data_IF_627256578524
#
_entry.id   IF_627256578524
#
_cell.length_a   1.000
_cell.length_b   1.000
_cell.length_c   1.000
_cell.angle_alpha   90.00
_cell.angle_beta   90.00
_cell.angle_gamma   90.00
#
_symmetry.space_group_name_H-M   'P 1'
#
loop_
_entity.id
_entity.type
_entity.pdbx_description
1 polymer ?
#
# COMPACT_ATOMS: atom_id res chain seq x y z
N UNK A 1 14.07 -17.06 -5.63
CA UNK A 1 14.29 -15.28 -5.17
C UNK A 1 14.09 -15.08 -3.83
N UNK A 2 15.17 -14.28 -3.66
CA UNK A 2 15.03 -13.73 -2.60
C UNK A 2 14.12 -12.65 -2.44
N UNK A 3 13.37 -12.50 -1.45
CA UNK A 3 12.09 -11.67 -1.28
C UNK A 3 12.55 -10.55 -0.93
N UNK A 4 12.64 -9.18 -1.33
CA UNK A 4 13.14 -7.67 -0.77
C UNK A 4 11.32 -7.26 -0.16
N UNK A 5 12.00 -6.47 1.07
CA UNK A 5 10.78 -6.03 2.49
C UNK A 5 11.04 -4.59 1.99
N UNK A 6 9.69 -4.17 2.04
CA UNK A 6 9.41 -2.40 1.79
C UNK A 6 10.24 -1.95 3.21
N UNK A 7 10.29 -0.40 3.03
CA UNK A 7 11.12 0.13 4.13
C UNK A 7 10.30 1.12 4.96
N UNK A 8 8.61 0.51 4.66
CA UNK A 8 7.06 1.07 5.46
C UNK A 8 6.37 -0.14 5.82
N UNK A 9 5.95 0.01 7.28
CA UNK A 9 5.21 -0.59 7.74
C UNK A 9 3.84 -0.29 7.41
N UNK A 10 3.35 -1.05 6.75
CA UNK A 10 1.87 -0.73 6.31
C UNK A 10 0.36 -1.90 6.17
N UNK A 11 -0.55 -1.44 6.57
CA UNK A 11 -1.10 -2.22 6.36
C UNK A 11 -2.25 -2.87 5.32
N UNK A 12 -2.04 -3.93 4.96
CA UNK A 12 -2.14 -5.01 4.20
C UNK A 12 -1.59 -5.63 3.29
N UNK A 13 0.38 -5.26 3.71
CA UNK A 13 1.31 -6.00 3.02
C UNK A 13 1.58 -7.25 2.65
N UNK A 14 1.82 -7.38 1.17
CA UNK A 14 1.54 -8.33 0.50
C UNK A 14 2.84 -9.47 0.28
N UNK A 15 3.36 -8.93 1.54
CA UNK A 15 4.73 -9.79 1.74
C UNK A 15 4.96 -11.38 1.83
N UNK A 16 3.73 -11.82 2.12
CA UNK A 16 3.54 -12.90 2.48
C UNK A 16 2.59 -13.66 1.41
N UNK A 17 1.87 -13.07 0.55
CA UNK A 17 1.64 -13.29 -0.66
C UNK A 17 1.53 -13.07 -2.26
N UNK A 18 3.30 -12.87 -2.03
CA UNK A 18 4.02 -12.44 -3.30
C UNK A 18 4.15 -13.71 -4.09
N UNK A 19 4.47 -14.60 -3.68
CA UNK A 19 4.25 -15.93 -4.39
C UNK A 19 3.23 -16.18 -5.42
N UNK A 20 1.69 -16.07 -4.43
CA UNK A 20 0.57 -16.17 -5.28
C UNK A 20 0.41 -15.56 -6.21
N UNK A 21 0.81 -14.01 -6.29
CA UNK A 21 0.47 -12.68 -7.11
C UNK A 21 1.43 -13.35 -8.10
N UNK A 22 2.63 -12.99 -8.06
CA UNK A 22 3.56 -13.28 -8.66
C UNK A 22 3.47 -14.34 -9.91
N UNK A 23 2.56 -15.67 -9.51
CA UNK A 23 1.93 -16.81 -10.23
C UNK A 23 1.10 -16.72 -11.31
N UNK A 24 0.18 -15.30 -10.79
CA UNK A 24 -1.07 -14.81 -11.63
C UNK A 24 -0.82 -13.50 -12.35
N UNK A 25 0.48 -12.65 -12.10
CA UNK A 25 0.84 -11.82 -13.28
C UNK A 25 1.58 -12.06 -13.86
N UNK A 26 1.17 -11.69 -15.26
CA UNK A 26 2.15 -11.84 -16.64
C UNK A 26 3.10 -10.57 -16.65
N UNK A 27 3.77 -11.28 -17.70
CA UNK A 27 4.77 -10.41 -18.24
C UNK A 27 4.49 -9.30 -18.81
N UNK A 28 4.81 -8.35 -18.94
CA UNK A 28 4.53 -6.93 -19.69
C UNK A 28 5.46 -5.81 -19.54
N UNK A 29 4.93 -5.03 -20.12
CA UNK A 29 5.56 -3.34 -20.63
C UNK A 29 6.11 -2.26 -19.08
N UNK A 30 4.67 -2.09 -18.59
CA UNK A 30 4.61 -1.57 -17.51
C UNK A 30 3.76 -2.30 -16.50
N UNK A 31 4.09 -2.36 -15.12
CA UNK A 31 3.42 -2.37 -14.22
C UNK A 31 2.66 -1.26 -13.43
N UNK A 32 1.18 -1.10 -13.16
CA UNK A 32 0.42 -0.59 -13.05
C UNK A 32 -0.29 -0.83 -11.41
N UNK A 33 0.45 -0.02 -10.71
CA UNK A 33 0.02 -0.28 -8.93
C UNK A 33 -1.03 0.81 -8.91
N UNK A 34 -2.52 1.20 -8.91
CA UNK A 34 -3.01 1.94 -8.70
C UNK A 34 -3.47 2.42 -6.62
N UNK A 35 -2.69 1.54 -6.35
CA UNK A 35 -2.95 1.56 -4.83
C UNK A 35 -1.29 0.77 -4.22
N UNK A 36 -0.40 1.74 -4.54
CA UNK A 36 0.74 0.87 -4.25
C UNK A 36 1.47 0.74 -2.82
N UNK A 37 1.12 1.73 -2.01
CA UNK A 37 0.93 1.32 -0.49
C UNK A 37 2.42 0.82 -0.21
N UNK A 38 2.99 0.14 0.72
CA UNK A 38 4.30 -0.46 0.90
C UNK A 38 5.37 -0.44 -0.67
N UNK A 39 4.60 -0.64 -1.74
CA UNK A 39 4.89 -1.07 -3.44
C UNK A 39 5.72 -2.49 -2.61
N UNK A 40 5.01 -3.65 -2.00
CA UNK A 40 5.40 -5.13 -2.03
C UNK A 40 5.81 -5.38 -3.11
N UNK A 41 4.59 -5.64 -4.08
CA UNK A 41 4.72 -6.34 -5.49
C UNK A 41 5.90 -5.30 -6.64
N UNK A 42 6.00 -4.41 -6.78
CA UNK A 42 6.95 -3.55 -7.12
C UNK A 42 7.66 -4.09 -6.76
N UNK A 43 8.77 -4.01 -5.63
CA UNK A 43 9.91 -4.18 -4.79
C UNK A 43 10.01 -5.60 -5.80
N UNK A 44 9.20 -6.73 -5.85
CA UNK A 44 9.58 -8.13 -5.94
C UNK A 44 9.36 -8.80 -7.27
N UNK A 45 8.95 -7.52 -8.25
CA UNK A 45 8.01 -7.79 -9.74
C UNK A 45 9.53 -7.15 -10.75
N UNK A 46 9.57 -7.96 -11.88
CA UNK A 46 10.44 -6.96 -12.68
C UNK A 46 10.04 -6.77 -14.37
N UNK A 47 9.59 -5.86 -14.36
CA UNK A 47 8.95 -4.73 -15.23
C UNK A 47 9.65 -3.49 -15.94
N UNK A 48 9.99 -3.32 -17.08
CA UNK A 48 10.69 -2.34 -17.67
C UNK A 48 10.16 -0.90 -17.22
N UNK A 49 8.95 -0.49 -17.06
CA UNK A 49 9.00 0.43 -16.05
C UNK A 49 7.52 0.41 -15.19
N UNK A 50 7.55 1.28 -14.37
CA UNK A 50 5.93 1.20 -13.31
C UNK A 50 5.42 2.64 -13.15
N UNK A 51 3.92 2.82 -12.98
CA UNK A 51 3.25 3.28 -12.95
C UNK A 51 2.16 3.41 -11.42
N UNK A 52 3.22 4.19 -10.61
CA UNK A 52 2.76 3.73 -9.06
C UNK A 52 2.15 4.60 -8.14
N UNK A 53 0.62 4.56 -7.91
CA UNK A 53 -0.14 5.07 -7.54
C UNK A 53 -1.26 5.50 -6.38
N UNK A 54 -0.88 6.40 -5.42
CA UNK A 54 -1.67 6.13 -4.09
C UNK A 54 -2.37 7.68 -3.92
N UNK A 55 -3.60 7.47 -3.00
CA UNK A 55 -4.44 8.63 -2.41
C UNK A 55 -3.65 9.30 -1.55
N UNK A 56 -2.34 8.75 -1.01
CA UNK A 56 -1.50 9.35 0.25
C UNK A 56 -0.94 10.22 -0.20
N UNK A 57 -0.68 11.59 -0.12
CA UNK A 57 -0.06 12.46 -0.77
C UNK A 57 1.40 12.62 0.13
N UNK A 58 1.26 11.89 1.18
CA UNK A 58 2.79 12.04 1.87
C UNK A 58 3.48 10.89 1.80
N UNK A 59 2.90 9.63 1.10
CA UNK A 59 3.64 8.58 0.96
C UNK A 59 4.52 8.57 -0.54
N UNK A 60 3.51 9.39 -1.51
CA UNK A 60 4.04 9.55 -2.75
C UNK A 60 4.88 11.01 -2.74
N UNK A 61 4.88 11.83 -2.27
CA UNK A 61 6.13 12.74 -2.00
C UNK A 61 7.91 12.22 -0.78
N UNK A 62 7.13 11.31 -0.27
CA UNK A 62 8.24 10.63 0.72
C UNK A 62 8.76 9.48 -0.79
N UNK A 63 8.34 9.12 -1.66
CA UNK A 63 9.06 7.87 -2.28
C UNK A 63 9.85 8.75 -4.15
N UNK A 64 8.79 10.26 -3.90
CA UNK A 64 10.11 10.48 -5.11
C UNK A 64 10.86 11.58 -4.32
N UNK A 65 11.08 11.88 -3.00
CA UNK A 65 12.36 12.15 -2.35
C UNK A 65 13.33 10.78 -2.33
N UNK A 66 12.43 9.66 -1.97
CA UNK A 66 13.37 8.86 -2.06
C UNK A 66 14.12 8.28 -3.38
N UNK A 67 13.73 8.69 -4.12
CA UNK A 67 14.08 8.18 -5.50
C UNK A 67 15.30 9.19 -6.05
N UNK A 68 15.07 10.56 -5.79
CA UNK A 68 15.94 11.68 -6.02
C UNK A 68 17.17 11.92 -5.15
N UNK A 69 17.05 11.91 -4.14
CA UNK A 69 18.01 12.01 -3.55
C UNK A 69 18.26 10.79 -2.25
N UNK A 70 18.56 9.79 -2.80
CA UNK A 70 18.68 8.25 -1.78
C UNK A 70 19.41 8.62 -0.37
N UNK A 71 20.66 8.78 -1.03
CA UNK A 71 21.91 9.11 0.22
C UNK A 71 21.43 10.29 1.12
N UNK A 72 21.29 11.66 0.54
CA UNK A 72 21.25 12.61 1.05
C UNK A 72 19.94 12.09 2.26
N UNK A 73 18.64 11.74 2.17
CA UNK A 73 17.33 10.86 2.74
C UNK A 73 17.61 10.23 3.86
N UNK A 74 18.68 9.70 3.15
CA UNK A 74 19.49 7.97 4.76
C UNK A 74 19.73 8.83 5.49
N UNK A 75 21.27 9.56 5.15
CA UNK A 75 21.66 10.45 6.20
C UNK A 75 21.12 11.36 7.09
N UNK A 76 20.17 12.25 6.65
CA UNK A 76 19.50 12.72 7.55
C UNK A 76 18.09 12.59 8.05
N UNK A 77 17.86 11.29 7.70
CA UNK A 77 16.83 10.64 8.34
C UNK A 77 17.11 9.95 9.46
N UNK A 78 18.51 9.06 9.50
CA UNK A 78 19.07 8.05 9.88
C UNK A 78 19.12 8.91 11.56
N UNK A 79 19.46 10.29 11.91
CA UNK A 79 19.49 11.50 12.98
C UNK A 79 18.14 11.40 13.23
N UNK A 80 17.46 11.13 13.08
CA UNK A 80 15.90 10.54 14.01
C UNK A 80 15.78 9.33 14.46
N UNK A 81 16.09 8.35 14.01
CA UNK A 81 16.80 6.80 14.72
C UNK A 81 17.27 6.59 15.71
N UNK A 82 17.66 7.61 16.89
CA UNK A 82 18.67 7.58 17.95
C UNK A 82 17.56 6.97 19.43
N UNK A 83 18.68 6.50 20.19
CA UNK A 83 17.35 6.30 21.31
C UNK A 83 17.07 7.08 22.34
N UNK A 84 17.81 8.59 21.99
CA UNK A 84 16.92 9.62 22.62
C UNK A 84 15.84 9.97 22.03
N UNK A 85 15.20 9.63 20.43
CA UNK A 85 14.13 10.10 19.55
C UNK A 85 12.99 8.17 19.81
N UNK A 86 13.48 8.23 20.58
CA UNK A 86 12.59 6.60 21.07
C UNK A 86 11.56 6.85 22.16
N UNK A 87 11.24 8.16 22.61
CA UNK A 87 10.72 8.16 23.40
C UNK A 87 9.07 9.02 23.42
N UNK A 88 8.28 8.92 24.31
CA UNK A 88 6.99 9.19 23.87
C UNK A 88 6.95 10.99 23.50
N UNK A 89 7.33 11.34 24.84
CA UNK A 89 7.56 13.45 24.55
C UNK A 89 7.92 13.63 22.96
N UNK A 90 9.33 13.21 22.55
CA UNK A 90 9.43 13.77 21.44
C UNK A 90 8.90 12.86 20.40
N UNK A 91 8.33 11.63 20.43
CA UNK A 91 7.30 11.20 19.42
C UNK A 91 6.06 12.20 19.04
N UNK A 92 5.33 12.70 20.11
CA UNK A 92 4.50 13.69 20.09
C UNK A 92 4.53 14.92 19.61
N UNK A 93 6.28 15.18 19.94
CA UNK A 93 6.70 17.17 19.42
C UNK A 93 6.73 16.78 17.63
N UNK A 94 7.62 15.66 17.52
CA UNK A 94 7.43 14.75 15.95
C UNK A 94 6.68 15.26 14.95
N UNK A 95 5.40 14.53 16.17
CA UNK A 95 4.13 14.18 15.27
C UNK A 95 3.47 15.67 15.18
N UNK A 96 3.90 16.48 16.18
CA UNK A 96 3.13 17.77 15.61
C UNK A 96 4.27 18.90 14.94
N UNK A 97 5.51 18.52 14.87
CA UNK A 97 5.98 19.18 13.90
C UNK A 97 5.49 18.79 12.30
N UNK A 98 5.23 17.50 12.03
CA UNK A 98 4.92 16.81 11.04
C UNK A 98 3.64 17.05 10.80
N UNK A 99 2.92 17.36 11.20
CA UNK A 99 1.29 18.18 11.26
C UNK A 99 1.45 19.39 10.71
N UNK A 100 2.24 20.70 11.28
CA UNK A 100 2.20 21.75 10.76
C UNK A 100 3.33 22.29 10.11
N UNK A 101 4.42 21.05 9.88
CA UNK A 101 5.63 21.27 8.61
C UNK A 101 4.49 21.17 7.06
N UNK A 102 5.25 22.58 6.47
CA UNK A 102 4.70 22.46 5.10
C UNK A 102 6.22 22.57 4.37
N UNK A 103 7.48 22.46 4.90
CA UNK A 103 8.54 21.86 3.57
C UNK A 103 8.46 20.22 3.30
N UNK A 104 8.21 19.63 2.19
CA UNK A 104 7.97 18.39 1.85
C UNK A 104 9.30 17.31 2.21
N UNK A 105 10.68 18.22 2.48
CA UNK A 105 11.51 17.39 2.53
C UNK A 105 11.42 16.67 4.26
N UNK A 106 11.34 17.81 4.96
CA UNK A 106 10.79 17.52 6.61
C UNK A 106 9.88 16.76 6.80
N UNK A 107 8.27 16.62 5.96
CA UNK A 107 7.64 16.12 6.00
C UNK A 107 7.91 14.07 5.96
N UNK A 108 8.94 14.54 4.61
CA UNK A 108 9.18 12.61 4.37
C UNK A 108 10.13 12.24 5.31
N UNK A 109 10.70 13.54 5.90
CA UNK A 109 11.74 12.61 7.22
C UNK A 109 10.83 12.00 8.38
N UNK A 110 9.94 13.14 8.53
CA UNK A 110 8.96 12.48 9.67
C UNK A 110 8.36 11.61 9.45
N UNK A 111 7.68 11.25 8.22
CA UNK A 111 6.52 10.46 8.13
C UNK A 111 7.23 9.10 8.11
N UNK A 112 8.18 8.90 8.34
CA UNK A 112 9.06 7.75 7.88
C UNK A 112 9.07 7.45 9.23
N UNK A 113 10.09 8.70 10.25
CA UNK A 113 10.02 8.34 11.86
C UNK A 113 8.96 7.61 12.57
N UNK A 114 8.10 8.69 12.16
CA UNK A 114 6.16 8.27 12.80
C UNK A 114 5.73 7.24 12.39
N UNK A 115 6.05 6.38 11.14
CA UNK A 115 5.58 5.04 10.79
C UNK A 115 5.97 3.96 11.24
N UNK A 116 7.72 4.58 11.89
CA UNK A 116 8.80 3.12 12.27
C UNK A 116 8.31 3.43 14.17
N UNK A 117 8.33 4.67 14.88
CA UNK A 117 7.76 5.03 16.05
C UNK A 117 6.22 4.65 16.41
N UNK A 118 5.57 4.84 15.46
CA UNK A 118 3.78 4.90 15.92
C UNK A 118 3.11 3.03 16.03
N UNK A 119 2.38 3.33 16.52
CA UNK A 119 1.70 2.25 16.99
C UNK A 119 1.63 1.30 15.71
N UNK A 120 2.33 0.16 15.98
CA UNK A 120 1.77 -0.84 14.85
C UNK A 120 2.00 -0.44 13.14
N UNK A 121 2.96 0.84 12.83
CA UNK A 121 2.86 1.69 11.62
C UNK A 121 2.16 1.99 10.91
N UNK A 122 0.70 2.16 11.44
CA UNK A 122 -0.56 2.61 11.20
C UNK A 122 0.07 3.88 10.23
N UNK A 123 -0.68 4.43 9.39
CA UNK A 123 -1.15 5.81 8.36
C UNK A 123 -2.73 5.91 8.55
N UNK A 124 -2.66 6.82 9.68
CA UNK A 124 -3.77 7.40 9.86
C UNK A 124 -4.14 8.82 10.29
N UNK A 125 -5.37 9.39 9.49
CA UNK A 125 -4.91 11.24 9.79
C UNK A 125 -6.63 11.33 9.98
N UNK A 126 -7.23 12.27 11.06
CA UNK A 126 -8.20 13.05 11.07
C UNK A 126 -9.23 13.42 9.64
N UNK A 127 -10.33 14.12 10.40
CA UNK A 127 -10.84 14.78 9.16
C UNK A 127 -9.83 16.41 8.46
N UNK A 128 -9.40 16.63 9.42
CA UNK A 128 -8.29 17.91 9.38
C UNK A 128 -6.72 17.68 8.45
N UNK A 129 -6.54 16.78 7.82
CA UNK A 129 -5.43 16.02 7.45
C UNK A 129 -4.50 15.55 8.34
N UNK A 130 -4.53 15.65 9.39
CA UNK A 130 -3.50 15.81 10.53
C UNK A 130 -3.43 14.34 11.17
N UNK A 131 -2.21 13.69 11.21
CA UNK A 131 -1.55 12.81 11.64
C UNK A 131 -1.57 12.16 12.97
N UNK A 132 -2.54 11.09 13.40
CA UNK A 132 -3.29 11.04 14.96
C UNK A 132 -2.97 9.50 15.77
N UNK A 133 -1.68 9.01 15.23
CA UNK A 133 -1.45 7.95 15.54
C UNK A 133 -0.98 7.82 16.58
N UNK A 134 -1.52 7.08 17.72
CA UNK A 134 -0.61 7.33 18.88
C UNK A 134 0.89 6.55 18.93
N UNK A 135 2.09 6.99 19.81
CA UNK A 135 3.04 6.14 20.26
C UNK A 135 3.22 4.33 20.31
N UNK A 136 3.81 4.11 19.87
CA UNK A 136 4.51 2.35 19.77
C UNK A 136 4.61 1.62 20.45
N UNK A 137 6.04 2.32 21.42
CA UNK A 137 6.64 2.24 22.42
C UNK A 137 7.54 1.13 22.09
N UNK A 138 8.08 0.65 21.02
CA UNK A 138 8.96 -0.79 20.70
C UNK A 138 10.29 -0.31 21.17
N UNK A 139 10.87 -1.49 21.50
CA UNK A 139 12.35 -1.54 22.25
C UNK A 139 13.36 -0.70 21.52
N UNK A 140 13.58 -0.93 19.88
CA UNK A 140 14.20 -0.36 19.21
C UNK A 140 13.64 -0.39 18.07
N UNK A 141 12.98 0.72 17.49
CA UNK A 141 12.52 1.48 16.09
C UNK A 141 13.64 0.47 15.16
N UNK A 142 13.54 -0.75 13.89
CA UNK A 142 14.43 -0.64 12.81
C UNK A 142 14.30 0.21 11.91
N UNK A 143 16.09 0.42 11.67
CA UNK A 143 16.19 1.91 10.66
C UNK A 143 16.28 0.96 9.63
N UNK A 144 15.46 1.66 8.07
CA UNK A 144 15.51 -0.07 7.24
C UNK A 144 16.89 0.81 5.80
N UNK A 145 17.87 0.93 6.30
CA UNK A 145 18.85 1.47 5.12
C UNK A 145 18.95 0.57 3.98
N UNK A 146 19.15 -0.72 4.29
CA UNK A 146 19.21 -1.24 3.28
C UNK A 146 17.81 -1.38 2.22
N UNK A 147 16.55 -1.29 2.76
CA UNK A 147 15.52 -1.23 1.58
C UNK A 147 15.25 0.21 1.42
N UNK A 148 15.50 1.41 1.97
CA UNK A 148 15.51 2.81 1.54
C UNK A 148 16.45 2.47 0.03
N UNK A 149 17.88 2.22 0.21
CA UNK A 149 18.45 2.34 -1.16
C UNK A 149 17.78 0.98 -2.25
N UNK A 150 17.56 -0.10 -1.87
CA UNK A 150 17.10 -1.22 -2.51
C UNK A 150 15.75 -0.45 -3.34
N UNK A 151 14.41 0.55 -2.47
CA UNK A 151 13.70 1.10 -3.29
C UNK A 151 14.10 2.21 -3.80
N UNK A 152 15.17 3.00 -4.16
CA UNK A 152 15.57 3.94 -4.57
C UNK A 152 16.52 3.45 -6.10
N UNK A 153 17.49 2.30 -6.23
CA UNK A 153 17.33 1.79 -7.33
C UNK A 153 16.29 1.28 -8.10
N UNK A 154 15.04 0.95 -7.70
CA UNK A 154 13.81 0.61 -8.18
C UNK A 154 12.80 0.92 -8.68
N UNK A 155 13.33 2.03 -8.26
CA UNK A 155 12.13 3.13 -8.27
C UNK A 155 12.50 4.28 -9.69
N UNK A 156 14.11 4.31 -10.02
CA UNK A 156 14.08 4.97 -11.37
C UNK A 156 13.54 4.59 -12.50
N UNK A 157 13.12 3.27 -12.89
CA UNK A 157 12.19 2.77 -13.57
C UNK A 157 10.43 2.66 -13.18
N UNK A 158 10.07 3.43 -11.90
CA UNK A 158 9.17 3.92 -11.94
C UNK A 158 8.87 5.02 -11.86
N UNK A 159 7.28 5.43 -12.18
CA UNK A 159 6.69 6.46 -12.09
C UNK A 159 5.64 7.16 -10.71
N UNK A 160 6.25 7.79 -9.72
CA UNK A 160 5.25 8.07 -8.91
C UNK A 160 4.49 8.88 -8.62
N UNK A 161 2.67 8.85 -8.54
CA UNK A 161 1.52 9.94 -8.94
C UNK A 161 0.52 9.71 -7.59
N UNK A 162 0.36 10.93 -7.48
CA UNK A 162 -0.72 11.34 -5.87
C UNK A 162 -2.05 11.21 -7.22
N UNK A 163 -2.78 10.33 -7.11
CA UNK A 163 -4.25 10.42 -7.53
C UNK A 163 -4.72 9.70 -7.39
N UNK A 164 -6.32 9.65 -7.51
CA UNK A 164 -7.22 8.29 -7.38
C UNK A 164 -6.95 7.13 -8.38
N UNK A 165 -7.52 5.70 -8.27
CA UNK A 165 -7.29 4.64 -9.09
C UNK A 165 -7.54 4.57 -10.18
N UNK A 166 -9.16 5.58 -10.26
CA UNK A 166 -9.58 5.69 -11.54
C UNK A 166 -8.89 6.29 -12.76
N UNK A 167 -8.55 7.58 -12.45
CA UNK A 167 -7.45 8.20 -12.96
C UNK A 167 -5.90 7.55 -13.25
N UNK A 168 -5.76 7.02 -12.65
CA UNK A 168 -4.29 5.99 -12.67
C UNK A 168 -4.37 5.14 -13.98
N UNK A 169 -5.97 4.38 -13.79
CA UNK A 169 -6.38 2.97 -14.48
C UNK A 169 -7.13 3.40 -15.72
N UNK A 170 -7.20 4.64 -15.71
CA UNK A 170 -6.96 5.37 -17.73
C UNK A 170 -5.54 5.03 -18.24
N UNK A 171 -4.36 5.63 -17.79
CA UNK A 171 -3.30 5.84 -18.15
C UNK A 171 -3.11 4.09 -18.73
N UNK A 172 -3.46 2.98 -18.37
CA UNK A 172 -3.11 1.75 -18.94
C UNK A 172 -3.39 1.68 -20.27
N UNK A 173 -2.43 0.93 -21.30
CA UNK A 173 -2.19 1.13 -22.52
C UNK A 173 -1.87 -0.73 -23.14
N UNK A 174 -1.88 -1.10 -24.16
CA UNK A 174 -1.72 -2.19 -24.71
C UNK A 174 0.11 -1.91 -24.13
N UNK A 175 0.13 -3.45 -23.65
CA UNK A 175 1.07 -3.79 -22.77
C UNK A 175 1.23 -3.75 -21.28
N UNK A 176 0.63 -3.12 -21.26
CA UNK A 176 0.25 -2.76 -19.48
C UNK A 176 -0.19 -3.85 -18.55
N UNK A 177 0.09 -4.29 -17.73
CA UNK A 177 -0.59 -5.35 -15.87
C UNK A 177 -0.69 -4.17 -15.44
N UNK A 178 -1.83 -4.80 -14.93
CA UNK A 178 -2.41 -3.90 -13.73
C UNK A 178 -2.55 -4.66 -12.36
N UNK A 179 -2.03 -4.32 -11.43
CA UNK A 179 -2.37 -4.67 -10.20
C UNK A 179 -2.64 -3.69 -8.75
N UNK A 180 -3.78 -4.47 -8.58
CA UNK A 180 -4.90 -3.71 -7.78
C UNK A 180 -5.17 -3.85 -6.11
N UNK A 181 -4.66 -3.53 -5.04
CA UNK A 181 -4.56 -3.70 -3.93
C UNK A 181 -5.37 -2.63 -3.19
N UNK A 182 -6.86 -2.86 -3.47
CA UNK A 182 -7.56 -2.13 -2.79
C UNK A 182 -8.13 -1.83 -1.35
N UNK A 183 -8.10 -0.82 -0.06
CA UNK A 183 -8.35 -1.38 0.73
C UNK A 183 -9.68 -2.31 1.07
N UNK A 184 -9.40 -3.05 1.93
CA UNK A 184 -10.53 -4.43 1.96
C UNK A 184 -11.72 -3.95 2.41
N UNK A 185 -12.50 -4.87 1.51
CA UNK A 185 -14.02 -5.04 1.78
C UNK A 185 -14.35 -5.36 3.43
N UNK A 186 -15.67 -4.63 4.11
CA UNK A 186 -15.64 -4.99 5.44
C UNK A 186 -16.12 -6.26 5.15
N UNK A 187 -15.60 -7.00 6.72
CA UNK A 187 -15.67 -8.40 7.05
C UNK A 187 -17.18 -9.04 6.74
N UNK A 188 -17.99 -7.78 7.28
CA UNK A 188 -19.68 -8.12 7.63
C UNK A 188 -20.24 -6.93 7.26
N UNK A 189 -21.72 -7.08 7.07
CA UNK A 189 -22.86 -5.68 6.94
C UNK A 189 -22.96 -5.05 8.02
N UNK A 190 -22.35 -5.74 8.91
CA UNK A 190 -22.39 -4.89 10.52
C UNK A 190 -21.29 -4.18 11.09
N UNK A 191 -20.25 -4.93 10.56
CA UNK A 191 -19.01 -4.10 10.72
C UNK A 191 -18.83 -2.30 9.66
N UNK A 192 -20.25 -2.38 9.27
CA UNK A 192 -20.29 -0.85 8.41
C UNK A 192 -21.05 0.62 9.80
N UNK A 193 -21.36 -0.19 11.32
CA UNK A 193 -21.77 0.23 12.24
C UNK A 193 -21.72 1.46 12.94
N UNK A 194 -19.72 1.26 12.58
CA UNK A 194 -18.38 2.18 13.51
C UNK A 194 -17.33 2.41 12.97
N UNK A 195 -17.85 2.63 11.18
CA UNK A 195 -16.65 3.35 10.95
C UNK A 195 -17.79 4.57 10.09
N UNK A 196 -17.78 5.69 10.85
CA UNK A 196 -17.57 7.01 10.85
C UNK A 196 -16.12 7.20 9.49
N UNK A 197 -16.04 7.02 8.55
CA UNK A 197 -15.24 7.65 7.49
C UNK A 197 -15.74 8.11 6.57
N UNK A 198 -16.05 9.59 6.19
CA UNK A 198 -16.86 9.94 4.74
C UNK A 198 -15.42 10.25 3.90
N UNK A 199 -14.24 9.36 3.37
CA UNK A 199 -13.33 9.46 3.00
C UNK A 199 -12.66 8.01 2.48
N UNK A 200 -13.04 7.05 3.03
CA UNK A 200 -12.88 5.35 3.43
C UNK A 200 -13.33 4.79 1.78
N UNK A 201 -12.57 3.76 1.23
CA UNK A 201 -12.54 3.27 -0.08
C UNK A 201 -14.25 2.52 -0.33
N UNK A 202 -15.14 3.39 -0.42
CA UNK A 202 -16.47 2.83 -0.39
C UNK A 202 -17.34 1.39 -1.12
N UNK A 203 -18.19 0.84 -0.60
CA UNK A 203 -18.72 -0.49 -1.63
C UNK A 203 -18.78 -0.13 -3.10
N UNK A 204 -19.07 1.11 -3.18
CA UNK A 204 -19.49 1.92 -4.70
C UNK A 204 -17.85 1.52 -5.53
N UNK A 205 -17.03 2.31 -4.95
CA UNK A 205 -15.88 2.30 -5.04
C UNK A 205 -15.08 0.73 -5.27
N UNK A 206 -15.63 -0.01 -4.66
CA UNK A 206 -14.92 -1.55 -4.93
C UNK A 206 -15.65 -1.98 -6.53
N UNK A 207 -17.26 -1.62 -6.42
CA UNK A 207 -17.61 -2.42 -7.51
C UNK A 207 -17.68 -1.66 -8.71
N UNK A 208 -16.87 -0.20 -8.61
CA UNK A 208 -16.43 0.98 -9.65
C UNK A 208 -15.12 0.10 -9.90
N UNK A 209 -14.14 -0.21 -9.34
CA UNK A 209 -12.74 -0.79 -9.68
C UNK A 209 -13.14 -1.70 -10.08
N UNK A 210 -13.74 -2.89 -9.68
CA UNK A 210 -14.17 -4.24 -10.52
C UNK A 210 -14.63 -3.64 -12.19
N UNK A 211 -15.60 -2.76 -12.43
CA UNK A 211 -15.83 -2.75 -13.52
C UNK A 211 -14.80 -1.93 -14.70
N UNK A 212 -14.25 -1.60 -13.75
CA UNK A 212 -13.15 -1.16 -15.10
C UNK A 212 -11.79 -1.63 -15.04
N UNK A 213 -11.83 -2.99 -14.40
CA UNK A 213 -10.83 -3.71 -14.50
C UNK A 213 -11.83 -4.94 -15.76
N UNK A 214 -12.99 -5.41 -15.77
CA UNK A 214 -13.61 -5.46 -16.73
C UNK A 214 -13.08 -5.34 -17.76
N UNK A 215 -13.93 -3.84 -17.93
CA UNK A 215 -13.45 -3.11 -19.11
C UNK A 215 -12.25 -3.21 -20.00
N UNK A 216 -11.08 -2.82 -19.11
CA UNK A 216 -9.94 -2.87 -19.44
C UNK A 216 -9.51 -4.34 -20.08
N UNK A 217 -9.69 -5.13 -19.63
CA UNK A 217 -9.35 -6.58 -19.67
C UNK A 217 -10.42 -6.81 -20.97
N UNK A 218 -11.61 -6.41 -21.26
CA UNK A 218 -12.37 -6.82 -22.58
C UNK A 218 -12.06 -5.66 -23.49
N UNK A 219 -12.05 -4.56 -23.58
CA UNK A 219 -12.04 -4.00 -24.35
C UNK A 219 -10.93 -3.17 -24.97
N UNK A 220 -9.43 -3.16 -24.37
CA UNK A 220 -7.91 -3.13 -24.33
C UNK A 220 -6.80 -4.41 -24.36
N UNK A 221 -7.40 -5.14 -23.95
CA UNK A 221 -7.01 -7.05 -24.01
C UNK A 221 -5.56 -6.51 -22.41
N UNK A 222 -6.34 -5.66 -21.65
CA UNK A 222 -5.45 -5.86 -20.41
C UNK A 222 -5.51 -6.54 -19.35
N UNK A 223 -4.56 -7.10 -18.34
CA UNK A 223 -4.27 -7.85 -17.52
C UNK A 223 -4.73 -6.86 -16.45
N UNK A 224 -5.57 -7.79 -15.46
CA UNK A 224 -5.79 -6.77 -14.35
C UNK A 224 -6.29 -8.11 -12.91
N UNK A 225 -5.20 -7.97 -12.38
CA UNK A 225 -5.12 -8.74 -10.80
C UNK A 225 -5.45 -7.61 -9.82
N UNK A 226 -6.72 -8.57 -9.37
CA UNK A 226 -6.93 -7.83 -7.94
C UNK A 226 -6.82 -8.66 -6.77
N UNK A 227 -6.42 -7.86 -5.42
CA UNK A 227 -6.63 -8.68 -4.58
C UNK A 227 -7.44 -8.09 -3.31
N UNK A 228 -8.57 -9.12 -2.69
CA UNK A 228 -8.90 -8.54 -1.72
C UNK A 228 -9.32 -9.70 -0.82
N UNK A 229 -10.72 -9.18 0.48
CA UNK A 229 -10.61 -10.54 1.30
C UNK A 229 -11.41 -11.45 0.20
N UNK A 230 -11.80 -13.04 0.58
CA UNK A 230 -12.92 -13.88 0.30
C UNK A 230 -14.16 -13.81 0.98
N UNK A 231 -14.90 -12.98 0.32
CA UNK A 231 -16.28 -12.87 0.44
C UNK A 231 -17.14 -12.92 -0.23
N UNK A 232 -18.87 -13.08 -0.10
CA UNK A 232 -19.79 -13.19 -0.63
C UNK A 232 -20.42 -11.73 -2.34
N UNK A 233 -19.75 -10.63 -1.32
CA UNK A 233 -19.49 -9.58 -1.80
C UNK A 233 -18.34 -9.30 -2.84
N UNK A 234 -17.59 -9.69 -2.31
CA UNK A 234 -16.02 -9.59 -3.54
C UNK A 234 -16.55 -10.67 -4.63
N UNK A 235 -16.68 -11.92 -3.95
CA UNK A 235 -17.07 -12.89 -5.29
C UNK A 235 -18.54 -12.54 -6.65
N UNK A 236 -19.67 -11.66 -6.08
CA UNK A 236 -20.01 -10.96 -6.70
C UNK A 236 -19.62 -10.15 -7.28
N UNK A 237 -18.97 -9.31 -7.21
CA UNK A 237 -18.14 -8.01 -7.77
C UNK A 237 -17.28 -8.57 -9.09
N UNK A 238 -16.84 -9.81 -8.72
CA UNK A 238 -15.72 -9.90 -9.36
C UNK A 238 -16.25 -11.16 -10.03
N UNK A 239 -17.28 -11.42 -10.59
CA UNK A 239 -17.96 -12.45 -11.35
C UNK A 239 -17.19 -12.63 -12.57
N UNK A 240 -16.82 -12.02 -13.33
CA UNK A 240 -16.33 -11.99 -14.70
C UNK A 240 -14.67 -11.90 -14.74
N UNK A 241 -14.22 -12.11 -13.52
CA UNK A 241 -12.58 -12.52 -13.53
C UNK A 241 -12.99 -14.15 -13.35
N UNK A 242 -11.37 -14.80 -13.41
CA UNK A 242 -10.84 -16.02 -13.04
C UNK A 242 -10.91 -15.83 -11.63
N UNK A 243 -11.27 -16.52 -10.41
CA UNK A 243 -11.30 -16.49 -8.80
C UNK A 243 -10.27 -17.33 -8.25
N UNK A 244 -9.45 -17.22 -7.67
CA UNK A 244 -8.31 -18.34 -6.48
C UNK A 244 -7.89 -17.70 -5.72
N UNK A 245 -8.63 -18.24 -4.86
CA UNK A 245 -8.26 -18.17 -2.96
C UNK A 245 -7.34 -18.55 -2.89
N UNK A 246 -7.15 -17.95 -1.61
CA UNK A 246 -5.97 -18.23 -1.35
C UNK A 246 -5.59 -18.33 0.39
N UNK A 247 -5.36 -19.39 1.25
CA UNK A 247 -5.75 -19.96 2.44
C UNK A 247 -4.28 -18.73 3.36
N UNK A 248 -4.64 -17.71 3.78
CA UNK A 248 -3.91 -17.08 4.34
C UNK A 248 -4.20 -17.15 6.20
N UNK A 249 -3.46 -17.80 7.04
CA UNK A 249 -2.65 -17.46 8.49
C UNK A 249 -2.91 -16.04 8.56
N UNK A 250 -4.00 -15.43 8.51
CA UNK A 250 -4.28 -14.10 9.43
C UNK A 250 -4.50 -14.31 10.43
N UNK A 251 -3.43 -14.16 11.37
CA UNK A 251 -3.12 -13.09 12.90
C UNK A 251 -3.85 -12.06 13.34
N UNK A 252 -5.37 -11.82 13.17
CA UNK A 252 -5.90 -10.55 13.65
C UNK A 252 -7.15 -11.04 14.54
N UNK A 253 -6.70 -11.10 16.10
CA UNK A 253 -7.54 -10.68 17.13
C UNK A 253 -6.60 -10.29 18.23
N UNK A 254 -7.15 -9.68 19.57
CA UNK A 254 -6.43 -9.50 20.80
C UNK A 254 -7.13 -10.00 21.61
N UNK A 255 -8.20 -11.83 21.19
CA UNK A 255 -8.80 -12.65 22.54
C UNK A 255 -8.50 -13.73 21.14
N UNK A 256 -7.77 -15.04 21.98
CA UNK A 256 -7.87 -16.21 21.58
C UNK A 256 -8.78 -16.82 21.09
N UNK A 257 -9.95 -16.65 21.81
CA UNK A 257 -11.38 -16.86 21.35
C UNK A 257 -12.11 -17.01 19.98
N UNK A 258 -11.88 -15.95 19.35
CA UNK A 258 -12.67 -15.52 17.63
C UNK A 258 -12.14 -15.38 16.95
N UNK A 259 -11.33 -16.54 16.96
CA UNK A 259 -10.37 -16.85 14.88
C UNK A 259 -11.54 -16.96 13.93
N UNK A 260 -11.51 -16.04 13.13
CA UNK A 260 -12.34 -16.46 11.69
C UNK A 260 -11.25 -15.84 10.90
N UNK A 261 -10.61 -17.02 10.22
CA UNK A 261 -10.40 -17.28 9.17
C UNK A 261 -10.61 -16.52 7.83
N UNK A 262 -10.23 -15.94 7.44
CA UNK A 262 -10.62 -15.32 5.87
C UNK A 262 -9.62 -15.07 5.41
N UNK A 263 -9.86 -16.10 4.07
CA UNK A 263 -8.96 -16.15 3.01
C UNK A 263 -8.70 -15.22 2.12
N UNK A 264 -7.97 -14.98 1.03
CA UNK A 264 -8.05 -13.83 0.21
C UNK A 264 -8.36 -14.40 -0.80
N UNK A 265 -8.49 -13.50 -1.81
CA UNK A 265 -9.19 -13.90 -3.41
C UNK A 265 -8.77 -13.19 -3.95
N UNK A 266 -7.77 -14.14 -5.18
CA UNK A 266 -7.15 -12.81 -6.53
C UNK A 266 -7.89 -12.92 -7.20
N UNK A 267 -8.65 -12.25 -8.01
CA UNK A 267 -9.47 -11.84 -8.87
C UNK A 267 -8.50 -11.20 -10.45
N UNK A 268 -8.25 -12.83 -11.05
CA UNK A 268 -7.67 -12.31 -12.34
C UNK A 268 -8.29 -12.06 -13.51
N UNK A 269 -8.92 -10.86 -14.30
CA UNK A 269 -8.99 -10.17 -15.55
C UNK A 269 -8.13 -10.39 -16.84
N UNK A 270 -8.08 -11.81 -17.50
CA UNK A 270 -7.54 -11.62 -18.66
C UNK A 270 -8.25 -11.30 -20.12
N UNK A 271 -7.56 -10.82 -20.87
CA UNK A 271 -8.26 -10.81 -22.60
C UNK A 271 -8.54 -11.95 -22.76
N UNK A 272 -9.58 -11.86 -24.04
CA UNK A 272 -10.10 -13.04 -25.04
C UNK A 272 -8.38 -13.70 -26.12
#
# INVERSE_FOLDING_TARGET
MKKNRAFLKWAGGKYPLLDDIRRHLPEGDCLIEPFVGAGSVFLNTHYPSYILADINSDLINLYNIVKERPQAFVEDVRKLFTIESNDSVVYYARRQEFNLSQDPYRRAMLFLYLNRHCYNGLCRYNLRGEFNVPFGSYRKPYFPEDELFWFAERAQNATFVCESYDVTLAKAKTGSVVYCDPPYAPLSATAKFTAYHTNSFSMREQQHLAELASTLSQDSNITVLISNHDTPLTRNWYQGAVLHEIEVRRSISRSGNTRSKVSELLALYTGR
#
